data_IF_776188181061
#
_entry.id   IF_776188181061
#
_cell.length_a   1.000
_cell.length_b   1.000
_cell.length_c   1.000
_cell.angle_alpha   90.00
_cell.angle_beta   90.00
_cell.angle_gamma   90.00
#
_symmetry.space_group_name_H-M   'P 1'
#
loop_
_entity.id
_entity.type
_entity.pdbx_description
1 polymer ?
#
# COMPACT_ATOMS: atom_id res chain seq x y z
N UNK A 1 -35.87 28.99 62.70
CA UNK A 1 -35.09 28.78 61.52
C UNK A 1 -33.46 28.49 61.20
N UNK A 2 -33.32 28.42 60.28
CA UNK A 2 -32.52 27.08 59.08
C UNK A 2 -30.53 27.38 59.66
N UNK A 3 -30.14 27.25 60.41
CA UNK A 3 -28.53 27.23 60.26
C UNK A 3 -28.08 26.46 59.10
N UNK A 4 -27.83 27.57 58.19
CA UNK A 4 -26.40 27.07 57.01
C UNK A 4 -25.00 26.97 57.68
N UNK A 5 -24.17 25.42 57.64
CA UNK A 5 -23.28 25.72 58.25
C UNK A 5 -22.36 25.55 56.63
N UNK A 6 -21.62 26.59 56.99
CA UNK A 6 -20.21 26.66 56.27
C UNK A 6 -19.74 25.67 56.37
N UNK A 7 -19.03 24.80 54.89
CA UNK A 7 -17.43 24.35 54.45
C UNK A 7 -17.96 22.88 53.53
N UNK A 8 -17.16 23.56 52.06
CA UNK A 8 -17.13 23.04 50.79
C UNK A 8 -16.35 23.14 50.10
N UNK A 9 -15.36 23.03 50.25
CA UNK A 9 -13.97 21.98 49.97
C UNK A 9 -13.19 22.71 48.30
N UNK A 10 -11.85 22.91 48.67
CA UNK A 10 -11.01 23.10 47.57
C UNK A 10 -9.73 21.94 48.05
N UNK A 11 -10.28 20.94 47.16
CA UNK A 11 -8.84 20.02 47.22
C UNK A 11 -8.29 19.82 46.04
N UNK A 12 -7.00 20.74 46.13
CA UNK A 12 -6.37 20.36 44.91
C UNK A 12 -5.19 19.48 45.34
N UNK A 13 -5.61 18.27 44.40
CA UNK A 13 -4.64 17.00 44.55
C UNK A 13 -3.83 17.20 43.92
N UNK A 14 -2.31 17.12 43.78
CA UNK A 14 -1.39 17.64 42.90
C UNK A 14 -1.12 16.09 42.68
N UNK A 15 -1.79 15.34 41.52
CA UNK A 15 -1.09 14.06 40.89
C UNK A 15 0.12 14.54 40.40
N UNK A 16 1.74 13.85 40.57
CA UNK A 16 2.41 13.50 39.77
C UNK A 16 2.27 12.28 38.90
N UNK A 17 2.00 13.07 37.76
CA UNK A 17 1.62 11.72 36.62
C UNK A 17 3.08 12.01 35.94
N UNK A 18 3.30 10.33 36.62
CA UNK A 18 4.09 9.42 35.89
C UNK A 18 4.28 8.98 34.89
N UNK A 19 5.21 9.51 33.48
CA UNK A 19 5.19 8.99 32.00
C UNK A 19 5.34 7.42 32.50
N UNK A 20 4.18 6.71 31.91
CA UNK A 20 4.56 5.49 32.37
C UNK A 20 5.21 5.29 30.84
N UNK A 21 6.10 4.86 30.39
CA UNK A 21 7.23 4.52 29.26
C UNK A 21 6.68 3.26 28.77
N UNK A 22 5.25 2.87 28.03
CA UNK A 22 4.65 1.81 27.67
C UNK A 22 5.58 2.33 26.19
N UNK A 23 6.47 1.49 26.03
CA UNK A 23 7.02 0.85 24.90
C UNK A 23 6.40 -0.27 24.83
N UNK A 24 5.35 -0.35 24.09
CA UNK A 24 3.93 -1.11 23.23
C UNK A 24 5.24 -1.61 22.07
N UNK A 25 6.50 -2.21 21.71
CA UNK A 25 6.57 -3.05 20.70
C UNK A 25 5.77 -3.13 20.00
N UNK A 26 4.55 -3.12 19.33
CA UNK A 26 3.91 -3.88 18.89
C UNK A 26 4.74 -4.16 17.29
N UNK A 27 4.94 -5.73 17.45
CA UNK A 27 5.06 -6.61 16.65
C UNK A 27 4.07 -6.20 15.42
N UNK A 28 4.08 -4.89 14.92
CA UNK A 28 2.77 -4.73 13.32
C UNK A 28 4.13 -5.86 12.58
N UNK A 29 3.08 -7.36 12.79
CA UNK A 29 3.27 -7.74 11.22
C UNK A 29 2.77 -6.75 9.99
N UNK A 30 3.71 -6.74 9.01
CA UNK A 30 3.60 -5.73 8.14
C UNK A 30 2.46 -6.58 7.21
N UNK A 31 1.19 -5.81 7.13
CA UNK A 31 -0.03 -6.11 6.41
C UNK A 31 -0.15 -6.30 5.13
N UNK A 32 0.14 -6.82 4.33
CA UNK A 32 0.57 -7.78 2.97
C UNK A 32 -0.41 -6.38 2.28
N UNK A 33 -1.58 -6.06 2.71
CA UNK A 33 -2.77 -5.19 2.34
C UNK A 33 -1.99 -3.82 2.28
N UNK A 34 -1.24 -2.95 3.08
CA UNK A 34 -0.75 -1.91 3.00
C UNK A 34 -0.25 -1.48 1.94
N UNK A 35 -0.39 0.05 1.78
CA UNK A 35 -0.51 0.65 0.69
C UNK A 35 1.63 0.97 0.54
N UNK A 36 2.14 0.43 -0.43
CA UNK A 36 3.70 0.50 -0.76
C UNK A 36 4.68 -0.69 0.09
N UNK A 37 3.12 -1.70 0.29
CA UNK A 37 3.88 -3.10 0.69
C UNK A 37 4.51 -3.45 -0.48
N UNK A 38 6.20 -4.06 -0.32
CA UNK A 38 6.56 -4.53 -1.49
C UNK A 38 7.21 -6.16 -1.20
N UNK A 39 6.33 -7.05 -1.94
CA UNK A 39 6.66 -8.28 -2.31
C UNK A 39 8.16 -8.84 -3.50
N UNK A 40 8.98 -9.25 -2.90
CA UNK A 40 10.14 -9.52 -4.14
C UNK A 40 10.00 -11.29 -4.52
N UNK A 41 9.85 -10.95 -5.81
CA UNK A 41 9.77 -12.50 -6.69
C UNK A 41 10.09 -12.46 -7.49
N UNK A 42 11.03 -13.58 -8.29
CA UNK A 42 11.37 -13.11 -9.76
C UNK A 42 10.13 -13.94 -10.43
N UNK A 43 9.51 -13.86 -11.20
CA UNK A 43 8.61 -14.69 -12.03
C UNK A 43 8.36 -13.44 -13.47
N UNK A 44 8.06 -14.85 -14.60
CA UNK A 44 7.98 -14.22 -15.71
C UNK A 44 6.02 -13.63 -15.58
N UNK A 45 5.90 -13.00 -15.88
CA UNK A 45 3.92 -12.51 -16.03
C UNK A 45 3.83 -12.47 -17.64
N UNK A 46 2.77 -13.24 -18.42
CA UNK A 46 2.26 -12.98 -19.19
C UNK A 46 0.70 -11.91 -19.56
N UNK A 47 0.94 -11.12 -20.39
CA UNK A 47 -0.05 -9.41 -19.99
C UNK A 47 -0.72 -9.30 -21.28
N UNK A 48 -1.96 -8.72 -20.70
CA UNK A 48 -2.96 -8.74 -21.94
C UNK A 48 -3.99 -7.80 -21.20
N UNK A 49 -4.40 -6.89 -22.25
CA UNK A 49 -5.95 -6.07 -21.67
C UNK A 49 -7.34 -6.73 -22.10
N UNK A 50 -7.42 -7.15 -20.95
CA UNK A 50 -8.69 -7.73 -20.84
C UNK A 50 -10.39 -6.30 -20.85
N UNK A 51 -9.87 -5.67 -20.28
CA UNK A 51 -10.62 -4.59 -20.24
C UNK A 51 -11.53 -3.59 -21.18
N UNK A 52 -9.99 -3.37 -22.09
CA UNK A 52 -10.27 -2.61 -23.67
C UNK A 52 -10.17 -3.55 -24.64
N UNK A 53 -10.81 -4.33 -25.25
CA UNK A 53 -10.17 -5.35 -26.73
C UNK A 53 -10.13 -4.54 -27.58
N UNK A 54 -10.52 -3.71 -27.57
CA UNK A 54 -10.14 -2.27 -28.69
C UNK A 54 -8.72 -1.99 -28.92
N UNK A 55 -8.06 -1.99 -27.51
CA UNK A 55 -6.53 -1.28 -27.08
C UNK A 55 -5.85 -3.17 -27.66
N UNK A 56 -4.50 -2.65 -28.43
CA UNK A 56 -3.79 -3.35 -28.64
C UNK A 56 -2.77 -3.68 -27.55
N UNK A 57 -2.96 -3.09 -26.46
CA UNK A 57 -1.64 -2.47 -25.56
C UNK A 57 -2.33 -2.49 -24.46
N UNK A 58 -1.22 -2.89 -23.24
CA UNK A 58 -1.72 -2.67 -21.56
C UNK A 58 -0.89 -1.62 -21.35
N UNK A 59 -1.78 -0.25 -20.33
CA UNK A 59 -1.20 0.79 -20.18
C UNK A 59 -0.50 0.49 -18.63
N UNK A 60 0.88 1.54 -18.53
CA UNK A 60 1.56 1.08 -17.50
C UNK A 60 1.74 2.35 -16.47
N UNK A 61 1.93 2.07 -15.43
CA UNK A 61 2.09 3.06 -14.00
C UNK A 61 3.60 3.26 -13.64
N UNK A 62 3.32 4.59 -12.86
CA UNK A 62 4.25 4.81 -11.93
C UNK A 62 3.59 4.92 -10.54
N UNK A 63 4.90 4.94 -9.78
CA UNK A 63 4.32 5.02 -8.09
C UNK A 63 5.12 6.62 -8.01
N UNK A 64 4.15 7.35 -7.28
CA UNK A 64 4.57 8.38 -6.47
C UNK A 64 4.94 7.92 -5.01
N UNK A 65 5.64 9.07 -4.66
CA UNK A 65 6.04 9.42 -3.16
C UNK A 65 5.06 8.34 -2.27
N UNK A 66 3.46 8.67 -2.36
CA UNK A 66 2.68 8.34 -1.14
C UNK A 66 1.94 6.84 -1.70
N UNK A 67 2.43 5.97 -2.14
CA UNK A 67 1.86 4.55 -2.95
C UNK A 67 0.59 5.28 -3.88
N UNK A 68 0.75 5.97 -4.21
CA UNK A 68 -0.53 6.57 -5.37
C UNK A 68 0.19 6.29 -7.00
N UNK A 69 -0.28 5.76 -7.62
CA UNK A 69 0.30 5.81 -9.24
C UNK A 69 -0.71 6.56 -10.39
N UNK A 70 0.41 6.61 -11.12
CA UNK A 70 0.18 7.30 -12.31
C UNK A 70 0.29 7.09 -13.80
N UNK A 71 -0.64 7.43 -14.16
CA UNK A 71 -0.39 6.79 -15.92
C UNK A 71 1.08 6.66 -16.43
N UNK A 72 1.44 6.34 -16.72
CA UNK A 72 2.54 6.71 -17.96
C UNK A 72 1.61 6.69 -19.10
N UNK A 73 2.11 7.40 -20.17
CA UNK A 73 1.10 7.84 -20.99
C UNK A 73 2.33 8.07 -22.66
N UNK A 74 3.17 7.67 -22.55
CA UNK A 74 4.30 7.99 -23.56
C UNK A 74 4.77 6.20 -23.82
N UNK A 75 4.72 5.08 -23.51
CA UNK A 75 4.75 3.75 -23.89
C UNK A 75 3.95 2.80 -22.94
N UNK A 76 3.89 1.64 -23.24
CA UNK A 76 2.73 0.56 -23.24
C UNK A 76 3.18 -0.83 -23.29
N UNK A 77 2.74 -1.78 -22.97
CA UNK A 77 3.37 -3.07 -23.40
C UNK A 77 2.54 -3.81 -24.17
N UNK A 78 3.10 -4.62 -24.99
CA UNK A 78 2.27 -5.25 -26.19
C UNK A 78 1.54 -6.04 -25.66
N UNK A 79 0.02 -6.62 -26.04
CA UNK A 79 -0.58 -7.52 -25.41
C UNK A 79 -0.13 -8.99 -25.78
N UNK A 80 0.00 -9.83 -25.35
CA UNK A 80 0.32 -11.36 -25.36
C UNK A 80 1.60 -11.40 -25.38
N UNK A 81 2.50 -10.36 -24.74
CA UNK A 81 3.91 -10.63 -24.25
C UNK A 81 4.26 -10.91 -22.76
N UNK A 82 5.29 -11.92 -22.65
CA UNK A 82 5.95 -12.06 -21.21
C UNK A 82 7.07 -10.78 -21.20
N UNK A 83 6.71 -10.88 -19.59
CA UNK A 83 7.76 -9.76 -19.25
C UNK A 83 8.65 -10.75 -17.77
N UNK A 84 9.71 -10.42 -17.28
CA UNK A 84 10.57 -10.60 -16.20
C UNK A 84 10.05 -9.79 -15.35
N UNK A 85 9.27 -9.75 -14.09
CA UNK A 85 9.42 -9.20 -13.06
C UNK A 85 10.11 -9.59 -11.80
N UNK A 86 10.53 -8.49 -11.11
CA UNK A 86 11.05 -9.25 -9.43
C UNK A 86 10.77 -8.37 -8.02
N UNK A 87 10.03 -7.52 -8.16
CA UNK A 87 9.09 -7.13 -7.45
C UNK A 87 7.24 -6.57 -7.55
N UNK A 88 6.97 -7.35 -6.56
CA UNK A 88 4.96 -6.83 -6.48
C UNK A 88 5.33 -5.70 -5.43
N UNK A 89 3.95 -4.64 -6.01
CA UNK A 89 3.99 -3.38 -4.75
C UNK A 89 2.32 -3.31 -5.02
N UNK A 90 1.69 -2.65 -3.52
CA UNK A 90 0.48 -2.68 -3.25
C UNK A 90 0.55 -1.06 -3.50
N UNK A 91 -0.60 -0.45 -4.20
CA UNK A 91 -0.79 0.81 -4.22
C UNK A 91 -1.78 1.14 -3.40
N UNK A 92 -2.38 2.54 -3.20
CA UNK A 92 -3.39 3.49 -2.24
C UNK A 92 -3.92 3.14 -3.02
N UNK A 93 -4.44 2.70 -4.09
CA UNK A 93 -6.04 2.52 -4.36
C UNK A 93 -6.50 0.93 -4.07
N UNK A 94 -5.00 0.26 -3.14
CA UNK A 94 -5.42 -1.26 -3.12
C UNK A 94 -5.63 -2.52 -4.24
N UNK A 95 -4.77 -2.15 -5.48
CA UNK A 95 -4.07 -2.48 -6.28
C UNK A 95 -3.17 -3.06 -5.91
N UNK A 96 -2.65 -4.76 -7.08
CA UNK A 96 -1.35 -5.10 -6.66
C UNK A 96 -0.61 -4.53 -8.33
N UNK A 97 0.64 -4.41 -8.04
CA UNK A 97 1.34 -4.07 -9.47
C UNK A 97 2.46 -5.11 -9.58
N UNK A 98 2.94 -5.43 -10.75
CA UNK A 98 4.05 -5.96 -10.95
C UNK A 98 5.05 -4.94 -11.78
N UNK A 99 6.26 -5.18 -11.29
CA UNK A 99 7.49 -4.17 -11.99
C UNK A 99 7.89 -4.43 -13.50
N UNK A 100 8.07 -3.97 -14.34
CA UNK A 100 8.45 -4.20 -15.37
C UNK A 100 9.76 -3.65 -16.56
N UNK A 101 9.89 -2.41 -15.51
CA UNK A 101 11.04 -1.28 -15.51
C UNK A 101 11.43 -0.81 -14.19
N UNK A 102 12.19 0.37 -14.76
CA UNK A 102 12.84 1.11 -12.94
C UNK A 102 11.79 1.65 -12.25
N UNK A 103 10.95 2.21 -13.01
CA UNK A 103 10.43 2.94 -12.24
C UNK A 103 8.82 2.57 -13.24
N UNK A 104 8.27 2.06 -13.80
CA UNK A 104 7.15 1.14 -14.58
C UNK A 104 6.43 0.11 -14.06
N UNK A 105 5.27 0.36 -13.94
CA UNK A 105 4.46 -1.24 -13.12
C UNK A 105 3.24 -1.44 -14.13
N UNK A 106 2.80 -2.68 -14.22
CA UNK A 106 1.40 -2.88 -14.45
C UNK A 106 0.87 -3.54 -13.39
N UNK A 107 -0.43 -3.09 -13.60
CA UNK A 107 -1.65 -2.99 -12.75
C UNK A 107 -1.87 -4.44 -12.53
N UNK A 108 -2.31 -5.70 -11.82
CA UNK A 108 -2.48 -7.07 -11.92
C UNK A 108 -3.58 -7.37 -12.64
N UNK A 109 -4.92 -6.47 -12.69
CA UNK A 109 -5.68 -6.74 -13.40
C UNK A 109 -5.68 -7.06 -15.44
N UNK A 110 -4.20 -6.77 -16.09
CA UNK A 110 -3.82 -7.20 -17.13
C UNK A 110 -2.81 -8.07 -17.08
N UNK A 111 -2.58 -8.84 -16.21
CA UNK A 111 -1.75 -10.23 -16.12
C UNK A 111 -2.60 -11.14 -15.90
N UNK A 112 -2.36 -12.18 -17.49
CA UNK A 112 -3.21 -13.51 -17.41
C UNK A 112 -2.90 -14.88 -16.55
N UNK A 113 -1.09 -15.06 -16.79
CA UNK A 113 -0.66 -15.74 -15.50
C UNK A 113 0.76 -15.06 -15.44
N UNK A 114 1.26 -16.06 -14.35
CA UNK A 114 2.28 -15.57 -13.66
C UNK A 114 3.35 -17.23 -13.19
N UNK A 115 4.55 -17.01 -14.21
CA UNK A 115 5.46 -18.11 -13.67
C UNK A 115 6.79 -18.61 -12.77
N UNK A 116 6.34 -18.84 -11.64
CA UNK A 116 7.52 -18.69 -10.58
C UNK A 116 9.20 -19.27 -11.39
N UNK A 117 10.05 -18.74 -11.55
CA UNK A 117 11.50 -19.32 -12.06
C UNK A 117 12.16 -19.65 -10.65
N UNK A 118 12.07 -20.87 -10.67
CA UNK A 118 12.49 -22.13 -9.76
C UNK A 118 14.09 -21.86 -9.71
#
# INVERSE_FOLDING_TARGET
MKLKKILLSLSLMLSLVTPVLGASTTTVNADVDDPGYTYYSRTVIHVYNYMDTNLSFVPMVSFNADSTVSRVTNRALLNSTPWLTDMQRRGADGGWYYRVSTNEWVSNNYVESDEVLH
#
